data_IF_177714382836
#
_entry.id   IF_177714382836
#
_cell.length_a   1.000
_cell.length_b   1.000
_cell.length_c   1.000
_cell.angle_alpha   90.00
_cell.angle_beta   90.00
_cell.angle_gamma   90.00
#
_symmetry.space_group_name_H-M   'P 1'
#
loop_
_entity.id
_entity.type
_entity.pdbx_description
1 polymer ?
#
# COMPACT_ATOMS: atom_id res chain seq x y z
N UNK A 1 -10.75 1.70 -0.91
CA UNK A 1 -10.78 2.10 -2.63
C UNK A 1 -9.63 2.71 -2.83
N UNK A 2 -8.51 3.67 -2.30
CA UNK A 2 -7.72 4.28 -2.26
C UNK A 2 -6.29 3.60 -2.88
N UNK A 3 -6.34 2.47 -2.20
CA UNK A 3 -5.00 2.02 -2.69
C UNK A 3 -5.34 0.60 -3.76
N UNK A 4 -6.48 0.38 -4.17
CA UNK A 4 -7.03 -0.45 -5.46
C UNK A 4 -6.65 0.78 -6.57
N UNK A 5 -7.27 1.58 -6.30
CA UNK A 5 -7.32 2.72 -7.81
C UNK A 5 -5.99 2.89 -8.21
N UNK A 6 -4.79 3.21 -6.63
CA UNK A 6 -3.34 3.35 -7.33
C UNK A 6 -2.84 2.00 -8.09
N UNK A 7 -2.98 0.63 -7.13
CA UNK A 7 -3.17 -0.53 -7.85
C UNK A 7 -3.04 -0.51 -9.68
N UNK A 8 -4.56 0.15 -9.28
CA UNK A 8 -4.89 -0.19 -11.00
C UNK A 8 -4.32 1.20 -11.96
N UNK A 9 -3.50 1.95 -11.78
CA UNK A 9 -2.62 2.48 -12.58
C UNK A 9 -2.70 4.48 -12.00
N UNK A 10 -3.90 4.36 -10.85
CA UNK A 10 -3.51 6.00 -10.67
C UNK A 10 -2.80 6.90 -10.05
N UNK A 11 -2.48 7.69 -10.46
CA UNK A 11 -1.09 8.41 -9.71
C UNK A 11 -1.24 9.16 -8.99
N UNK A 12 -2.99 9.71 -8.35
CA UNK A 12 -3.23 10.72 -8.15
C UNK A 12 -4.73 10.41 -7.43
N UNK A 13 -5.20 11.11 -6.57
CA UNK A 13 -6.70 10.76 -5.89
C UNK A 13 -7.03 11.93 -5.56
N UNK A 14 -8.75 12.35 -6.05
CA UNK A 14 -9.34 13.97 -5.38
C UNK A 14 -10.70 13.04 -5.03
N UNK A 15 -10.91 13.31 -3.44
CA UNK A 15 -11.78 12.94 -2.50
C UNK A 15 -13.32 14.07 -2.41
N UNK A 16 -13.89 13.95 -3.27
CA UNK A 16 -15.60 14.58 -2.96
C UNK A 16 -16.37 14.12 -2.03
N UNK A 17 -16.10 14.06 -0.71
CA UNK A 17 -16.56 13.76 0.07
C UNK A 17 -17.44 14.34 1.55
N UNK A 18 -16.68 15.74 1.71
CA UNK A 18 -16.47 16.67 2.58
C UNK A 18 -17.61 16.56 3.51
N UNK A 19 -18.91 17.37 3.07
CA UNK A 19 -20.04 17.22 3.12
C UNK A 19 -20.82 15.84 3.49
N UNK A 20 -20.45 14.66 2.74
CA UNK A 20 -20.48 13.30 3.52
C UNK A 20 -20.15 12.90 4.57
N UNK A 21 -19.03 13.41 4.82
CA UNK A 21 -18.36 13.32 6.40
C UNK A 21 -18.80 13.99 7.83
N UNK A 22 -19.57 14.65 7.33
CA UNK A 22 -20.40 15.76 8.10
C UNK A 22 -21.93 15.05 8.44
N UNK A 23 -22.26 13.97 7.44
CA UNK A 23 -23.07 13.08 7.83
C UNK A 23 -23.27 11.83 8.61
N UNK A 24 -21.58 11.34 8.87
CA UNK A 24 -21.89 9.89 8.53
C UNK A 24 -22.03 10.41 10.14
N UNK A 25 -22.36 8.72 10.60
CA UNK A 25 -22.44 8.26 12.25
C UNK A 25 -21.33 8.03 13.05
N UNK A 26 -20.45 7.95 12.91
CA UNK A 26 -19.20 8.04 13.45
C UNK A 26 -18.50 9.22 13.92
N UNK A 27 -19.32 10.70 13.37
CA UNK A 27 -18.78 11.67 13.06
C UNK A 27 -17.89 12.71 12.30
N UNK A 28 -17.65 13.45 12.21
CA UNK A 28 -16.97 13.96 11.22
C UNK A 28 -15.28 14.02 11.79
N UNK A 29 -14.70 14.38 13.02
CA UNK A 29 -13.51 14.26 13.12
C UNK A 29 -13.05 13.27 13.13
N UNK A 30 -13.96 12.14 13.48
CA UNK A 30 -13.49 10.69 13.52
C UNK A 30 -12.80 10.31 12.05
N UNK A 31 -13.87 10.45 10.82
CA UNK A 31 -14.26 10.21 9.95
C UNK A 31 -12.51 11.21 9.10
N UNK A 32 -12.16 12.24 9.65
CA UNK A 32 -11.05 13.30 8.92
C UNK A 32 -10.08 12.82 9.43
N UNK A 33 -9.71 12.52 10.33
CA UNK A 33 -8.68 11.47 10.73
C UNK A 33 -8.56 10.64 10.31
N UNK A 34 -9.50 10.04 9.77
CA UNK A 34 -8.95 8.39 9.14
C UNK A 34 -8.33 8.87 7.80
N UNK A 35 -9.04 9.89 6.85
CA UNK A 35 -8.70 10.45 5.68
C UNK A 35 -7.07 11.24 5.52
N UNK A 36 -7.25 11.80 6.64
CA UNK A 36 -5.79 12.50 7.02
C UNK A 36 -4.52 11.42 6.88
N UNK A 37 -5.51 10.15 8.00
CA UNK A 37 -4.36 9.27 8.05
C UNK A 37 -3.72 8.65 6.25
N UNK A 38 -4.72 8.30 5.76
CA UNK A 38 -5.12 7.83 4.19
C UNK A 38 -3.98 8.80 2.96
N UNK A 39 -4.48 10.51 3.13
CA UNK A 39 -3.65 11.06 2.32
C UNK A 39 -2.30 11.24 3.11
N UNK A 40 -1.99 11.10 4.23
CA UNK A 40 -0.47 10.66 4.43
C UNK A 40 0.62 9.66 4.38
N UNK A 41 -0.24 8.64 3.87
CA UNK A 41 0.06 7.63 3.53
C UNK A 41 0.55 7.43 2.07
N UNK A 42 -0.76 8.30 0.84
CA UNK A 42 -0.42 8.67 -0.49
C UNK A 42 0.75 9.75 -0.58
N UNK A 43 0.35 10.52 -0.04
CA UNK A 43 2.07 11.25 0.24
C UNK A 43 3.47 10.92 0.12
N UNK A 44 3.60 9.84 0.91
CA UNK A 44 4.99 9.38 1.15
C UNK A 44 4.65 8.27 -0.07
N UNK A 45 3.74 7.76 -0.78
CA UNK A 45 4.15 7.42 -2.36
C UNK A 45 3.86 8.23 -3.31
N UNK A 46 4.29 9.33 -3.24
CA UNK A 46 4.62 10.12 -3.90
C UNK A 46 5.65 10.20 -5.14
N UNK A 47 6.92 10.38 -4.70
CA UNK A 47 7.88 9.70 -5.27
C UNK A 47 7.94 8.51 -6.13
N UNK A 48 6.97 7.47 -5.98
CA UNK A 48 6.73 6.47 -6.94
C UNK A 48 5.83 6.57 -7.57
N UNK A 49 4.79 7.41 -7.23
CA UNK A 49 3.17 7.67 -7.68
C UNK A 49 3.76 8.75 -9.60
N UNK A 50 4.60 9.41 -9.24
CA UNK A 50 5.09 10.60 -10.04
C UNK A 50 6.34 10.01 -11.00
N UNK A 51 7.15 9.33 -10.17
CA UNK A 51 8.01 8.74 -11.35
C UNK A 51 7.89 8.61 -12.82
N UNK A 52 8.71 8.57 -13.53
CA UNK A 52 8.25 7.94 -15.20
C UNK A 52 8.66 6.42 -14.89
N UNK A 53 9.55 6.10 -13.95
CA UNK A 53 10.60 4.97 -14.00
C UNK A 53 9.28 3.40 -14.03
N UNK A 54 10.07 2.64 -14.75
CA UNK A 54 9.26 1.25 -15.45
C UNK A 54 9.37 0.88 -13.84
N UNK A 55 8.14 0.27 -13.43
CA UNK A 55 7.64 -1.14 -12.88
C UNK A 55 8.89 -2.06 -12.84
N UNK A 56 9.14 -2.05 -11.36
CA UNK A 56 10.07 -3.22 -11.50
C UNK A 56 9.44 -4.81 -11.39
N UNK A 57 10.23 -5.53 -12.02
CA UNK A 57 9.58 -7.18 -12.09
C UNK A 57 9.94 -7.91 -10.44
N UNK A 58 9.02 -7.99 -9.67
CA UNK A 58 9.93 -8.19 -8.43
C UNK A 58 8.91 -9.92 -8.33
N UNK A 59 9.14 -11.05 -7.45
CA UNK A 59 8.73 -12.39 -7.55
C UNK A 59 7.46 -12.35 -6.25
N UNK A 60 6.06 -11.55 -6.60
CA UNK A 60 4.98 -11.59 -5.64
C UNK A 60 4.35 -12.42 -5.82
N UNK A 61 3.65 -13.54 -4.60
CA UNK A 61 2.89 -14.33 -4.63
C UNK A 61 2.21 -14.31 -3.21
N UNK A 62 0.98 -14.64 -3.79
CA UNK A 62 -0.59 -14.02 -2.61
C UNK A 62 -0.88 -15.49 -2.19
N UNK A 63 -1.07 -15.58 -1.10
CA UNK A 63 -2.07 -16.82 -0.63
C UNK A 63 -3.48 -16.88 -1.33
N UNK A 64 -3.98 -16.27 -1.56
CA UNK A 64 -5.55 -15.82 -1.93
C UNK A 64 -5.71 -14.75 -3.24
N UNK A 65 -6.08 -15.12 -4.24
CA UNK A 65 -6.39 -14.68 -6.00
C UNK A 65 -7.14 -13.39 -5.64
N UNK A 66 -7.98 -13.11 -4.44
CA UNK A 66 -8.01 -11.71 -4.27
C UNK A 66 -7.39 -10.69 -4.06
N UNK A 67 -6.27 -10.92 -3.55
CA UNK A 67 -5.39 -9.95 -3.46
C UNK A 67 -4.79 -9.28 -4.73
N UNK A 68 -4.88 -8.07 -4.95
CA UNK A 68 -4.76 -6.89 -5.84
C UNK A 68 -2.98 -6.15 -5.37
N UNK A 69 -1.86 -6.13 -6.40
CA UNK A 69 -0.72 -5.82 -6.13
C UNK A 69 -0.27 -4.89 -7.67
N UNK A 70 0.30 -4.12 -7.30
CA UNK A 70 1.04 -3.33 -8.43
C UNK A 70 2.66 -2.91 -7.69
N UNK A 71 3.52 -2.99 -8.91
CA UNK A 71 4.91 -2.77 -8.77
C UNK A 71 5.01 -1.50 -9.04
N UNK A 72 6.13 -0.37 -8.08
CA UNK A 72 5.67 1.17 -8.42
C UNK A 72 7.62 1.00 -8.41
N UNK A 73 8.63 1.98 -9.17
CA UNK A 73 9.86 2.43 -9.36
C UNK A 73 9.77 4.44 -8.54
N UNK A 74 10.80 4.28 -7.98
CA UNK A 74 11.09 5.57 -8.00
C UNK A 74 12.21 6.64 -8.76
N UNK A 75 12.58 7.70 -9.01
CA UNK A 75 13.96 7.98 -9.16
C UNK A 75 15.25 7.22 -8.63
N UNK A 76 14.78 7.51 -7.41
CA UNK A 76 16.11 7.26 -6.88
C UNK A 76 16.53 5.37 -6.36
N UNK A 77 15.46 4.80 -6.86
CA UNK A 77 15.79 3.43 -7.55
C UNK A 77 14.87 2.68 -6.26
N UNK A 78 14.18 3.37 -5.28
CA UNK A 78 13.30 2.46 -4.81
C UNK A 78 12.18 1.67 -5.13
N UNK A 79 12.44 0.75 -4.69
CA UNK A 79 10.68 -0.70 -5.29
C UNK A 79 9.75 -0.57 -4.32
N UNK A 80 8.51 -0.16 -5.20
CA UNK A 80 7.46 -0.63 -4.04
C UNK A 80 6.30 -1.19 -4.65
N UNK A 81 5.83 -1.92 -3.70
CA UNK A 81 4.72 -3.06 -3.58
C UNK A 81 3.64 -2.78 -3.16
N UNK A 82 3.13 -2.09 -4.09
CA UNK A 82 1.39 -1.46 -3.19
C UNK A 82 0.59 -2.73 -2.84
N UNK A 83 0.12 -3.20 -2.13
CA UNK A 83 -0.77 -4.54 -2.14
C UNK A 83 -2.02 -3.94 -1.26
N UNK A 84 -3.41 -4.65 -1.72
CA UNK A 84 -4.60 -4.67 -1.24
C UNK A 84 -5.38 -5.97 -0.98
N UNK A 85 -5.60 -6.23 0.16
CA UNK A 85 -6.95 -7.28 0.23
C UNK A 85 -7.80 -6.86 0.21
N UNK A 86 -9.05 -7.24 -1.09
CA UNK A 86 -10.22 -6.51 -0.78
C UNK A 86 -11.51 -7.18 -0.46
N UNK A 87 -10.91 -8.69 -0.09
CA UNK A 87 -12.01 -9.84 0.36
C UNK A 87 -12.36 -8.87 2.07
N UNK A 88 -13.49 -9.51 2.14
CA UNK A 88 -14.11 -8.57 3.61
C UNK A 88 -14.11 -9.36 4.47
N UNK A 89 -13.83 -10.91 4.43
CA UNK A 89 -13.80 -11.61 5.63
C UNK A 89 -12.52 -12.80 5.75
N UNK A 90 -11.81 -12.81 4.51
CA UNK A 90 -10.73 -13.38 4.61
C UNK A 90 -8.98 -12.59 4.63
N UNK A 91 -8.62 -13.58 5.21
CA UNK A 91 -7.17 -12.41 5.64
C UNK A 91 -5.91 -13.52 4.87
N UNK A 92 -5.14 -12.57 4.39
CA UNK A 92 -4.44 -13.22 3.27
C UNK A 92 -2.95 -12.54 3.35
N UNK A 93 -1.94 -13.80 3.20
CA UNK A 93 -0.47 -13.76 3.64
C UNK A 93 -0.09 -12.99 1.81
N UNK A 94 0.75 -12.44 1.52
CA UNK A 94 1.76 -11.82 0.52
C UNK A 94 2.94 -12.23 0.65
N UNK A 95 3.45 -12.94 -0.31
CA UNK A 95 5.18 -13.00 -0.46
C UNK A 95 6.51 -12.52 -1.01
N UNK A 96 6.91 -11.30 -0.81
CA UNK A 96 7.91 -10.65 -1.89
C UNK A 96 9.04 -11.17 -1.85
N UNK A 97 9.91 -11.53 -2.60
CA UNK A 97 11.27 -11.65 -3.30
C UNK A 97 12.05 -10.69 -3.09
N UNK A 98 12.75 -10.44 -2.39
CA UNK A 98 13.90 -9.42 -2.08
C UNK A 98 15.04 -9.66 -2.61
N UNK A 99 16.11 -8.28 -2.51
CA UNK A 99 17.25 -8.71 -3.03
C UNK A 99 18.06 -9.37 -1.49
N UNK A 100 19.20 -10.16 -1.28
CA UNK A 100 20.21 -10.03 -0.27
C UNK A 100 20.54 -8.24 0.15
N UNK A 101 20.58 -7.95 1.56
CA UNK A 101 20.54 -6.86 2.11
C UNK A 101 19.85 -5.57 1.88
N UNK A 102 18.58 -6.12 1.10
CA UNK A 102 17.81 -4.82 1.13
C UNK A 102 17.69 -4.44 2.30
N UNK A 103 17.27 -3.06 2.53
CA UNK A 103 16.29 -2.27 3.32
C UNK A 103 14.99 -2.55 3.45
N UNK A 104 14.13 -2.78 4.10
CA UNK A 104 12.92 -3.01 3.78
C UNK A 104 11.87 -2.33 5.06
N UNK A 105 10.97 -1.91 4.15
CA UNK A 105 10.05 -0.94 5.34
C UNK A 105 8.26 -1.42 5.15
N UNK A 106 7.87 -1.67 5.61
CA UNK A 106 6.52 -1.62 5.79
C UNK A 106 5.48 -0.33 6.04
N UNK A 107 4.86 0.60 5.00
CA UNK A 107 3.83 1.51 4.95
C UNK A 107 2.49 0.81 5.45
N UNK A 108 1.91 1.24 6.61
CA UNK A 108 0.56 0.55 6.77
C UNK A 108 0.03 1.49 8.53
N UNK A 109 -1.45 2.03 7.45
CA UNK A 109 -2.00 2.79 8.71
C UNK A 109 -1.32 3.99 9.14
N UNK A 110 -1.01 4.53 7.88
CA UNK A 110 0.09 6.04 8.14
C UNK A 110 1.11 5.67 8.81
N UNK A 111 2.15 4.78 9.13
CA UNK A 111 3.00 4.13 10.14
C UNK A 111 4.24 3.32 9.04
N UNK A 112 4.88 3.80 8.99
CA UNK A 112 6.41 3.18 8.52
C UNK A 112 7.41 2.33 9.37
N UNK A 113 7.19 0.84 9.32
CA UNK A 113 7.77 0.23 10.77
C UNK A 113 9.09 -0.67 9.27
N UNK A 114 10.05 -0.36 10.07
CA UNK A 114 11.11 -1.71 9.59
C UNK A 114 10.62 -2.97 9.22
N UNK A 115 10.58 -4.35 9.03
CA UNK A 115 10.48 -5.35 8.62
C UNK A 115 11.91 -5.94 8.14
N UNK A 116 11.75 -7.34 8.22
CA UNK A 116 13.42 -8.40 7.88
C UNK A 116 12.38 -9.64 6.99
N UNK A 117 13.63 -9.98 5.88
CA UNK A 117 13.06 -11.10 5.31
C UNK A 117 14.00 -12.07 5.85
N UNK A 118 13.03 -13.33 5.43
CA UNK A 118 13.57 -14.85 5.73
C UNK A 118 14.26 -15.24 4.40
N UNK A 119 15.28 -15.98 4.27
CA UNK A 119 15.29 -16.00 2.99
C UNK A 119 15.39 -15.78 1.54
N UNK A 120 15.38 -14.49 1.57
CA UNK A 120 15.37 -13.12 0.93
C UNK A 120 13.94 -13.53 0.20
N UNK A 121 12.90 -13.45 1.33
CA UNK A 121 11.51 -13.66 0.67
C UNK A 121 10.95 -12.50 2.22
N UNK A 122 10.06 -11.42 1.69
CA UNK A 122 9.23 -10.67 2.93
C UNK A 122 7.97 -11.12 2.96
N UNK A 123 7.20 -11.52 4.19
CA UNK A 123 6.11 -12.38 4.46
C UNK A 123 5.32 -10.92 4.65
N UNK A 124 3.92 -10.95 4.55
CA UNK A 124 3.13 -9.25 4.77
C UNK A 124 1.70 -10.02 4.97
N UNK A 125 1.50 -9.86 6.29
CA UNK A 125 -0.22 -10.26 6.36
C UNK A 125 -0.67 -8.98 6.21
N UNK A 126 -2.38 -9.47 5.56
CA UNK A 126 -2.89 -8.75 5.01
C UNK A 126 -4.40 -9.10 5.87
N UNK A 127 -4.68 -8.32 6.21
CA UNK A 127 -6.32 -8.42 7.15
C UNK A 127 -7.58 -8.04 6.29
N UNK A 128 -8.86 -8.94 6.37
CA UNK A 128 -10.04 -8.39 5.49
C UNK A 128 -9.88 -6.53 5.21
N UNK A 129 -9.96 -6.13 4.31
CA UNK A 129 -10.10 -4.85 3.45
C UNK A 129 -8.91 -3.76 3.74
N UNK A 130 -7.94 -4.10 4.41
CA UNK A 130 -6.88 -3.88 4.69
C UNK A 130 -5.59 -3.63 2.69
N UNK A 131 -4.81 -2.66 3.52
CA UNK A 131 -3.71 -2.36 2.35
C UNK A 131 -2.19 -2.54 3.25
N UNK A 132 -1.48 -2.22 2.24
CA UNK A 132 0.09 -1.67 2.91
C UNK A 132 0.72 -1.49 1.71
N UNK A 133 2.02 -0.92 1.71
CA UNK A 133 2.61 -0.88 0.90
C UNK A 133 4.19 -1.36 1.07
N UNK A 134 4.93 -2.31 0.62
CA UNK A 134 6.28 -2.92 1.29
C UNK A 134 7.45 -1.76 0.16
N UNK A 135 8.47 -0.86 1.43
CA UNK A 135 9.21 0.03 0.75
C UNK A 135 10.71 -1.06 0.36
N UNK A 136 10.90 -0.88 -0.58
CA UNK A 136 12.62 -1.79 -0.89
C UNK A 136 13.22 -0.99 -1.44
N UNK A 137 14.54 -0.72 -0.71
CA UNK A 137 15.63 0.18 -0.62
C UNK A 137 17.04 -0.54 -1.07
#
# INVERSE_FOLDING_TARGET
>A
MTYLCLIHGANGLIYYCYHDLMRDRLGFDKRWADMLVVGNEVKQLFPALLSAAKPPKLDVRTSRDAVQFATRADDARRRYVLLANPDPKEAATVTVAVPARATLQLLQRGQIKPVTAANGRCEIALEPMSAATLIVK
#
